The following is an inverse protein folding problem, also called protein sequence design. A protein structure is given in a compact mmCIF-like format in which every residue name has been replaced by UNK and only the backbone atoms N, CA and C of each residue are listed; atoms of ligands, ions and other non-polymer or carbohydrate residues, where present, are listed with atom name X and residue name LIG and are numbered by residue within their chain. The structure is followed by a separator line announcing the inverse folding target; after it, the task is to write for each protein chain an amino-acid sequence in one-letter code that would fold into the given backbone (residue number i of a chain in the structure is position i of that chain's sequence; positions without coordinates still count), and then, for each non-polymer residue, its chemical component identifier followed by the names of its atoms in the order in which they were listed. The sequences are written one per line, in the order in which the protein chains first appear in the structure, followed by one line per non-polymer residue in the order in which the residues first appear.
data_IF_526343608433
#
_entry.id   IF_526343608433
#
_cell.length_a   1.000
_cell.length_b   1.000
_cell.length_c   1.000
_cell.angle_alpha   90.00
_cell.angle_beta   90.00
_cell.angle_gamma   90.00
#
_symmetry.space_group_name_H-M   'P 1'
#
loop_
_entity.id
_entity.type
_entity.pdbx_description
1 polymer ?
#
# COMPACT_ATOMS: atom_id res chain seq x y z
N UNK A 1 -0.69 11.88 18.69
CA UNK A 1 -0.35 12.32 17.48
C UNK A 1 -0.35 13.78 16.75
N UNK A 2 0.65 14.44 16.34
CA UNK A 2 1.29 15.74 16.32
C UNK A 2 -0.24 16.54 15.04
N UNK A 3 0.10 16.22 14.29
CA UNK A 3 -1.08 16.73 13.13
C UNK A 3 -1.98 15.77 12.58
N UNK A 4 -3.41 16.40 11.73
CA UNK A 4 -4.44 15.54 11.79
C UNK A 4 -4.14 15.32 10.46
N UNK A 5 -4.34 14.55 10.04
CA UNK A 5 -5.02 13.86 8.51
C UNK A 5 -5.38 14.95 7.92
N UNK A 6 -4.81 15.11 6.34
CA UNK A 6 -5.26 15.83 5.24
C UNK A 6 -5.91 14.93 3.79
N UNK A 7 -6.87 15.59 4.06
CA UNK A 7 -6.93 14.94 2.66
C UNK A 7 -7.65 15.54 1.28
N UNK A 8 -6.64 15.46 0.27
CA UNK A 8 -6.32 16.53 -0.68
C UNK A 8 -6.19 15.52 -2.12
N UNK A 9 -6.91 16.03 -2.81
CA UNK A 9 -6.21 14.77 -4.12
C UNK A 9 -6.60 13.72 -4.23
N UNK A 10 -7.61 12.77 -3.57
CA UNK A 10 -7.91 11.79 -3.47
C UNK A 10 -6.76 10.75 -2.70
N UNK A 11 -5.92 11.52 -2.11
CA UNK A 11 -4.60 11.02 -1.22
C UNK A 11 -4.76 11.80 0.62
N UNK A 12 -4.08 10.87 1.03
CA UNK A 12 -4.10 11.30 2.58
C UNK A 12 -2.54 12.11 3.23
N UNK A 13 -2.33 13.32 3.69
CA UNK A 13 -0.95 13.46 4.27
C UNK A 13 -1.04 13.35 5.62
N UNK A 14 -0.14 12.93 6.36
CA UNK A 14 0.65 13.54 7.67
C UNK A 14 2.10 14.00 7.80
N UNK A 15 2.13 15.00 8.22
CA UNK A 15 3.68 15.91 8.63
C UNK A 15 4.23 16.02 7.21
N UNK A 16 2.87 16.28 6.10
CA UNK A 16 3.30 16.35 4.68
C UNK A 16 4.10 15.14 3.74
N UNK A 17 3.84 13.63 4.23
CA UNK A 17 4.47 12.29 3.97
C UNK A 17 2.81 11.80 3.73
N UNK A 18 2.99 11.29 2.44
CA UNK A 18 1.72 10.78 1.80
C UNK A 18 1.53 9.62 2.90
N UNK A 19 0.28 9.27 2.85
CA UNK A 19 -0.58 8.13 3.15
C UNK A 19 -1.84 7.17 2.83
N UNK A 20 -1.15 6.08 2.49
CA UNK A 20 -1.62 4.92 2.04
C UNK A 20 -2.46 3.72 2.94
N UNK A 21 -3.69 2.99 2.92
CA UNK A 21 -4.13 2.15 3.38
C UNK A 21 -3.84 0.86 2.92
N UNK A 22 -3.04 0.14 3.22
CA UNK A 22 -2.41 -1.42 2.61
C UNK A 22 -2.90 -2.45 4.07
N UNK A 23 -3.20 -3.64 3.56
CA UNK A 23 -3.25 -5.11 4.08
C UNK A 23 -2.12 -5.05 4.44
N UNK A 24 -1.28 -5.99 5.16
CA UNK A 24 -0.88 -6.83 5.48
C UNK A 24 -0.33 -7.98 4.86
N UNK A 25 -1.35 -8.42 3.86
CA UNK A 25 -0.70 -9.40 2.68
C UNK A 25 0.42 -8.82 1.55
N UNK A 26 0.16 -7.45 1.27
CA UNK A 26 0.17 -6.90 0.56
C UNK A 26 2.24 -5.96 0.93
N UNK A 27 2.07 -5.51 2.33
CA UNK A 27 3.08 -5.59 2.61
C UNK A 27 4.31 -6.43 3.04
N UNK A 28 3.64 -7.98 3.64
CA UNK A 28 4.58 -8.83 3.04
C UNK A 28 5.25 -9.17 1.31
N UNK A 29 3.84 -9.37 0.88
CA UNK A 29 4.31 -9.67 -0.63
C UNK A 29 5.49 -8.49 -1.35
N UNK A 30 5.39 -7.19 -0.87
CA UNK A 30 6.00 -6.25 -1.24
C UNK A 30 7.53 -6.43 -0.45
N UNK A 31 7.25 -6.64 0.50
CA UNK A 31 8.60 -6.60 1.15
C UNK A 31 9.61 -7.98 0.73
N UNK A 32 9.03 -9.04 0.20
CA UNK A 32 9.68 -10.45 -0.09
C UNK A 32 9.99 -9.88 -1.55
N UNK A 33 9.17 -8.91 -2.40
CA UNK A 33 9.68 -8.74 -3.81
C UNK A 33 10.82 -7.72 -4.02
N UNK A 34 10.94 -6.79 -3.18
CA UNK A 34 12.28 -5.98 -2.45
C UNK A 34 13.51 -7.07 -2.70
N UNK A 35 13.26 -8.23 -1.40
CA UNK A 35 14.30 -9.37 -1.05
C UNK A 35 14.59 -9.99 -2.34
N UNK A 36 14.17 -10.04 -3.32
CA UNK A 36 14.34 -10.56 -4.71
C UNK A 36 15.75 -9.79 -5.43
N UNK A 37 15.93 -8.37 -5.02
CA UNK A 37 17.29 -7.56 -5.49
C UNK A 37 18.22 -8.07 -4.72
N UNK A 38 18.70 -9.34 -3.81
CA UNK A 38 19.63 -9.47 -2.71
C UNK A 38 20.77 -10.19 -4.13
N UNK A 39 22.06 -9.84 -4.06
CA UNK A 39 23.15 -10.18 -5.04
C UNK A 39 22.88 -9.27 -6.79
N UNK A 40 21.95 -8.73 -6.49
CA UNK A 40 21.65 -8.02 -8.21
C UNK A 40 23.31 -6.92 -8.15
N UNK A 41 23.48 -6.62 -7.36
CA UNK A 41 24.89 -5.64 -7.43
C UNK A 41 25.82 -5.29 -6.25
N UNK A 42 26.70 -5.79 -6.51
CA UNK A 42 27.89 -6.04 -5.66
C UNK A 42 27.72 -4.73 -4.23
N UNK A 43 27.93 -5.10 -2.87
CA UNK A 43 27.40 -4.09 -1.94
C UNK A 43 26.47 -3.45 -1.48
N UNK A 44 25.46 -4.01 -2.42
CA UNK A 44 23.57 -3.89 -2.54
C UNK A 44 22.83 -4.69 -1.50
N UNK A 45 22.60 -4.43 -0.61
CA UNK A 45 21.80 -4.99 0.65
C UNK A 45 20.25 -4.88 0.21
N UNK A 46 19.19 -5.25 -0.12
CA UNK A 46 18.02 -4.97 0.27
C UNK A 46 16.54 -4.43 1.67
N UNK A 47 18.28 -5.74 2.88
CA UNK A 47 17.53 -5.39 3.97
C UNK A 47 17.61 -3.68 4.12
N UNK A 48 18.88 -3.22 3.67
CA UNK A 48 19.22 -2.03 3.83
C UNK A 48 18.34 -0.60 3.25
N UNK A 49 18.15 -1.66 2.07
CA UNK A 49 17.14 -0.33 1.05
C UNK A 49 15.63 -0.16 1.79
N UNK A 50 15.09 -1.34 2.70
CA UNK A 50 13.98 -1.51 3.00
C UNK A 50 14.07 -0.42 4.96
N UNK A 51 15.00 -0.45 5.72
CA UNK A 51 15.35 -0.32 6.71
C UNK A 51 15.64 1.38 6.07
N UNK A 52 16.08 1.54 5.64
CA UNK A 52 17.22 3.12 5.30
C UNK A 52 15.62 4.00 4.86
N UNK A 53 15.11 3.57 4.29
CA UNK A 53 13.94 4.02 3.45
C UNK A 53 13.30 4.61 4.52
N UNK A 54 12.38 3.94 5.46
CA UNK A 54 11.89 4.42 6.58
C UNK A 54 12.49 5.19 7.01
N UNK A 55 13.59 4.90 7.40
CA UNK A 55 14.80 6.23 8.61
C UNK A 55 15.01 7.77 7.87
N UNK A 56 14.86 7.40 6.62
CA UNK A 56 15.06 8.54 6.09
C UNK A 56 14.04 9.69 5.95
N UNK A 57 12.82 9.05 6.01
CA UNK A 57 11.37 9.62 5.75
C UNK A 57 11.16 10.34 7.19
N UNK A 58 11.59 9.13 8.76
CA UNK A 58 10.94 9.58 10.15
C UNK A 58 12.33 10.64 10.10
N UNK A 59 13.09 10.89 9.64
CA UNK A 59 14.24 11.89 9.66
C UNK A 59 13.44 13.32 9.03
N UNK A 60 13.13 13.42 8.26
CA UNK A 60 12.17 14.12 7.45
C UNK A 60 11.45 14.58 8.29
N UNK A 61 10.66 14.38 8.87
CA UNK A 61 9.76 14.73 10.04
C UNK A 61 9.94 14.95 11.19
N UNK A 62 11.03 14.16 11.56
CA UNK A 62 11.96 15.43 12.56
C UNK A 62 12.34 17.20 12.46
N UNK A 63 12.56 17.08 11.23
CA UNK A 63 13.30 18.11 10.63
C UNK A 63 11.77 19.15 10.74
N UNK A 64 11.13 18.32 10.58
CA UNK A 64 9.86 19.28 10.48
C UNK A 64 9.20 19.42 11.80
N UNK A 65 10.13 19.18 12.82
CA UNK A 65 9.77 19.21 13.82
C UNK A 65 9.32 18.47 15.22
N UNK A 66 8.57 17.39 14.58
CA UNK A 66 8.22 16.39 15.27
C UNK A 66 9.13 15.83 16.44
N UNK A 67 8.72 15.42 17.43
CA UNK A 67 9.12 14.83 18.75
C UNK A 67 9.21 13.31 18.68
N UNK A 68 10.19 12.67 19.20
CA UNK A 68 9.90 10.85 19.36
C UNK A 68 9.15 10.95 19.56
N UNK A 69 8.24 11.16 20.64
CA UNK A 69 6.29 11.25 21.01
C UNK A 69 6.04 10.82 20.33
N UNK A 70 5.58 11.86 19.33
CA UNK A 70 5.04 12.49 18.43
C UNK A 70 5.21 11.09 16.98
N UNK A 71 6.20 10.96 16.99
CA UNK A 71 6.56 9.79 15.78
C UNK A 71 6.04 9.02 16.91
N UNK A 72 5.57 7.71 17.87
CA UNK A 72 5.66 7.06 18.37
C UNK A 72 3.78 6.79 18.19
N UNK A 73 3.43 7.85 18.79
CA UNK A 73 1.99 8.10 18.69
C UNK A 73 1.73 7.80 16.95
N UNK A 74 2.11 8.34 16.12
CA UNK A 74 1.76 8.39 14.79
C UNK A 74 2.18 7.15 14.70
N UNK A 75 3.18 6.31 14.67
CA UNK A 75 3.22 5.01 14.30
C UNK A 75 1.99 3.53 15.14
N UNK A 76 1.55 4.48 16.44
CA UNK A 76 0.81 3.58 16.69
C UNK A 76 -0.52 3.65 16.01
N UNK A 77 -1.14 5.53 15.81
CA UNK A 77 -2.19 5.35 15.21
C UNK A 77 -2.06 5.21 13.41
N UNK A 78 -1.12 4.93 12.69
CA UNK A 78 -1.16 4.34 11.73
C UNK A 78 -1.25 2.90 11.69
N UNK A 79 -1.13 2.31 12.33
CA UNK A 79 -1.81 0.79 12.93
C UNK A 79 -0.46 -0.33 12.66
N UNK A 80 0.66 0.40 12.80
CA UNK A 80 2.21 -0.70 12.78
C UNK A 80 2.25 -1.49 14.18
N UNK A 81 1.57 -1.08 15.60
CA UNK A 81 1.52 -1.86 16.55
C UNK A 81 1.94 -0.27 17.57
N UNK A 82 2.70 -1.06 18.94
CA UNK A 82 2.83 -0.04 19.83
C UNK A 82 4.51 -0.32 20.22
N UNK A 83 5.69 1.11 20.59
CA UNK A 83 6.22 0.87 20.98
C UNK A 83 6.36 1.02 22.82
N UNK A 84 7.23 0.02 23.40
CA UNK A 84 7.55 0.04 24.78
C UNK A 84 8.88 0.41 25.24
N UNK A 85 8.88 1.36 25.50
CA UNK A 85 10.39 1.47 26.09
C UNK A 85 10.99 0.85 27.42
N UNK A 86 11.59 0.01 27.20
CA UNK A 86 12.49 -1.02 28.32
C UNK A 86 13.58 -0.33 28.60
N UNK A 87 14.35 -0.20 28.26
CA UNK A 87 15.37 0.64 28.89
C UNK A 87 16.11 1.96 28.17
N UNK A 88 16.97 2.53 28.33
CA UNK A 88 17.53 3.88 27.43
C UNK A 88 17.91 3.61 26.33
N UNK A 89 18.17 1.92 26.23
CA UNK A 89 19.15 1.23 24.69
C UNK A 89 18.19 0.52 24.40
N UNK A 90 16.64 -0.09 24.84
CA UNK A 90 15.90 -1.16 24.00
C UNK A 90 14.55 -1.03 24.43
N UNK A 91 14.06 -1.12 23.52
CA UNK A 91 12.75 -1.30 23.37
C UNK A 91 11.96 -2.12 22.79
N UNK A 92 10.69 -2.74 23.46
CA UNK A 92 9.74 -4.17 22.89
C UNK A 92 8.39 -3.31 21.97
N UNK A 93 8.46 -4.20 21.17
CA UNK A 93 7.07 -3.67 20.56
C UNK A 93 6.04 -5.29 20.52
N UNK A 94 5.20 -5.04 21.68
CA UNK A 94 4.45 -6.23 21.89
C UNK A 94 3.05 -6.78 20.68
N UNK A 95 2.34 -5.31 20.64
CA UNK A 95 1.57 -5.15 18.91
C UNK A 95 2.83 -5.26 18.41
N UNK A 96 3.00 -5.67 16.79
CA UNK A 96 3.75 -5.36 15.36
C UNK A 96 3.37 -5.81 14.54
N UNK A 97 2.61 -4.91 13.49
CA UNK A 97 2.04 -5.41 12.66
C UNK A 97 3.31 -6.42 11.30
N UNK A 98 4.57 -5.74 11.56
CA UNK A 98 5.61 -6.78 11.27
C UNK A 98 6.13 -8.37 11.81
N UNK A 99 5.69 -8.08 12.79
CA UNK A 99 5.87 -9.76 13.79
C UNK A 99 5.23 -10.40 13.17
N UNK A 100 3.66 -9.55 13.84
CA UNK A 100 2.59 -10.08 13.95
C UNK A 100 1.70 -11.35 12.95
N UNK A 101 1.38 -9.71 12.05
CA UNK A 101 0.22 -9.76 11.10
C UNK A 101 0.93 -10.45 9.52
N UNK A 102 2.23 -10.13 9.12
CA UNK A 102 2.94 -10.71 8.00
C UNK A 102 3.40 -11.59 8.08
N UNK A 103 3.74 -12.40 6.56
CA UNK A 103 4.44 -13.79 6.69
C UNK A 103 5.71 -13.65 5.99
N UNK A 104 6.40 -14.82 5.65
CA UNK A 104 7.28 -14.82 5.57
C UNK A 104 7.54 -16.31 4.71
N UNK A 105 7.31 -15.85 2.61
CA UNK A 105 8.02 -17.52 2.26
C UNK A 105 8.99 -17.96 2.54
N UNK A 106 9.43 -18.70 3.12
CA UNK A 106 10.83 -19.48 3.64
C UNK A 106 11.38 -19.78 4.87
N UNK A 107 12.43 -19.82 5.05
CA UNK A 107 13.27 -20.05 6.33
C UNK A 107 12.79 -18.57 7.30
N UNK A 108 12.20 -19.06 8.75
CA UNK A 108 12.15 -17.76 9.16
C UNK A 108 13.23 -17.18 9.93
N UNK A 109 13.20 -15.74 9.45
CA UNK A 109 14.20 -14.72 9.70
C UNK A 109 13.77 -13.28 10.26
N UNK A 110 14.54 -13.04 10.73
CA UNK A 110 14.41 -11.34 11.44
C UNK A 110 14.04 -10.42 9.77
N UNK A 111 12.31 -9.92 10.18
CA UNK A 111 12.34 -9.36 9.17
C UNK A 111 11.31 -8.29 9.45
N UNK A 112 11.34 -7.81 10.57
CA UNK A 112 10.59 -6.03 10.84
C UNK A 112 11.38 -4.75 10.24
N UNK A 113 12.12 -5.34 9.16
CA UNK A 113 12.69 -3.95 8.71
C UNK A 113 12.42 -2.49 8.44
N UNK A 114 11.41 -1.99 8.43
CA UNK A 114 10.50 -1.15 8.58
C UNK A 114 10.03 -0.62 10.03
N UNK A 115 10.17 -1.39 10.80
CA UNK A 115 9.84 -1.21 12.28
C UNK A 115 11.62 -0.60 12.93
N UNK A 116 12.46 -1.40 12.10
CA UNK A 116 13.69 -0.86 12.78
C UNK A 116 14.22 0.59 12.23
N UNK A 117 13.92 0.27 10.95
CA UNK A 117 14.41 1.70 10.29
C UNK A 117 12.93 3.07 10.79
N UNK A 118 12.13 2.86 11.34
CA UNK A 118 11.15 3.79 11.81
C UNK A 118 12.00 4.33 12.57
N UNK A 119 12.36 3.12 13.89
CA UNK A 119 13.33 3.34 14.73
C UNK A 119 14.35 3.71 14.91
N UNK A 120 14.80 4.11 14.05
CA UNK A 120 16.52 4.15 13.68
C UNK A 120 16.20 6.14 13.30
N UNK A 121 15.47 6.18 12.80
CA UNK A 121 15.16 7.52 12.27
C UNK A 121 14.23 8.27 13.72
N UNK A 122 13.85 7.62 14.63
CA UNK A 122 12.92 8.28 15.50
C UNK A 122 13.87 8.56 16.58
N UNK A 123 14.83 7.63 17.05
CA UNK A 123 16.37 8.14 17.87
C UNK A 123 17.35 8.48 17.29
N UNK A 124 17.86 8.83 15.94
CA UNK A 124 19.37 9.52 15.61
C UNK A 124 20.16 7.78 16.13
N UNK A 125 20.15 6.79 15.71
CA UNK A 125 20.78 5.77 16.18
C UNK A 125 20.74 4.83 15.28
N UNK A 126 21.68 3.72 15.18
CA UNK A 126 21.27 2.15 14.56
C UNK A 126 20.67 1.56 15.42
N UNK A 127 19.46 0.26 15.07
CA UNK A 127 18.79 -0.10 15.31
C UNK A 127 18.73 -1.87 14.99
N UNK A 128 19.12 -2.72 15.78
CA UNK A 128 19.13 -3.81 15.62
C UNK A 128 18.36 -4.83 16.58
N UNK A 129 17.42 -5.60 15.35
CA UNK A 129 16.64 -6.70 15.61
C UNK A 129 17.14 -7.55 16.90
N UNK A 130 16.68 -7.67 17.85
CA UNK A 130 17.47 -8.65 18.86
C UNK A 130 16.57 -10.00 18.53
N UNK A 131 15.49 -9.88 18.96
CA UNK A 131 14.22 -10.85 18.85
C UNK A 131 13.00 -10.66 18.12
N UNK A 132 12.92 -11.68 17.37
CA UNK A 132 11.21 -11.65 16.06
C UNK A 132 10.70 -12.82 16.37
N UNK A 133 9.31 -12.49 16.31
CA UNK A 133 8.25 -13.03 16.93
C UNK A 133 8.18 -13.86 15.33
N UNK A 134 8.44 -13.81 14.36
CA UNK A 134 8.69 -14.50 13.19
C UNK A 134 9.72 -15.94 13.43
N UNK A 135 10.39 -15.57 14.52
CA UNK A 135 11.44 -16.71 14.63
C UNK A 135 10.66 -16.70 16.05
N UNK A 136 9.88 -16.94 16.55
CA UNK A 136 8.99 -17.22 17.56
C UNK A 136 9.57 -16.85 18.73
N UNK A 137 10.03 -15.75 19.01
CA UNK A 137 9.84 -15.04 19.82
C UNK A 137 8.64 -14.38 20.45
N UNK A 138 8.59 -14.02 22.03
CA UNK A 138 7.05 -13.60 22.52
C UNK A 138 6.99 -12.41 21.73
N UNK A 139 7.32 -11.55 21.72
CA UNK A 139 7.27 -10.25 21.28
C UNK A 139 8.62 -9.62 20.28
N UNK A 140 8.62 -8.83 19.36
CA UNK A 140 10.04 -7.99 18.44
C UNK A 140 10.75 -6.85 19.34
N UNK A 141 12.00 -7.37 19.73
CA UNK A 141 12.77 -6.43 20.66
C UNK A 141 13.89 -5.78 19.53
N UNK A 142 14.22 -4.59 20.09
CA UNK A 142 15.47 -4.09 19.29
C UNK A 142 15.92 -2.83 20.62
N UNK A 143 17.44 -3.26 19.63
CA UNK A 143 18.13 -2.80 20.79
C UNK A 143 19.21 -1.23 19.83
N UNK A 144 19.51 -0.49 20.66
CA UNK A 144 19.97 1.06 20.14
C UNK A 144 21.52 1.01 20.35
N UNK A 145 22.12 0.94 19.45
CA UNK A 145 23.62 1.09 18.35
C UNK A 145 24.15 2.41 18.55
N UNK A 146 25.24 2.85 17.88
CA UNK A 146 26.14 4.04 17.97
C UNK A 146 24.75 5.26 17.00
N UNK A 147 25.30 6.33 17.69
CA UNK A 147 24.60 7.36 16.57
C UNK A 147 24.65 7.34 15.37
N UNK A 148 23.62 8.03 14.43
CA UNK A 148 23.39 7.65 12.99
C UNK A 148 23.78 8.97 12.10
N UNK A 149 24.49 8.99 11.01
CA UNK A 149 24.40 10.03 10.37
C UNK A 149 23.26 10.49 10.04
N UNK A 150 23.00 11.75 9.41
CA UNK A 150 21.75 12.72 8.89
C UNK A 150 21.30 11.62 7.66
N UNK A 151 20.37 11.43 6.91
CA UNK A 151 20.17 11.20 6.03
C UNK A 151 19.47 11.85 5.16
N UNK A 152 19.76 12.27 3.96
CA UNK A 152 19.21 12.90 2.78
C UNK A 152 17.99 12.37 2.60
N UNK A 153 17.41 13.83 2.42
CA UNK A 153 15.86 13.50 2.02
C UNK A 153 15.80 13.06 0.60
N UNK A 154 15.16 12.06 0.43
CA UNK A 154 14.24 11.09 -0.69
C UNK A 154 13.34 12.18 -1.36
N UNK A 155 12.42 13.25 -1.06
CA UNK A 155 11.20 13.82 -1.50
C UNK A 155 11.84 14.88 -2.07
N UNK A 156 12.54 14.79 -3.13
CA UNK A 156 13.31 16.16 -3.42
C UNK A 156 12.04 16.95 -4.85
N UNK A 157 11.42 16.62 -5.26
CA UNK A 157 10.31 17.39 -6.13
C UNK A 157 8.84 18.29 -5.71
N UNK A 158 8.26 18.62 -5.59
CA UNK A 158 6.84 18.82 -5.68
C UNK A 158 6.37 17.95 -6.20
N UNK A 159 5.37 17.63 -5.82
CA UNK A 159 3.99 16.38 -5.80
C UNK A 159 3.28 17.53 -7.08
N UNK A 160 3.05 16.75 -8.45
CA UNK A 160 2.47 17.47 -9.96
C UNK A 160 1.00 16.76 -9.44
N UNK A 161 0.16 17.53 -8.90
CA UNK A 161 -1.08 17.29 -8.57
C UNK A 161 -1.59 17.89 -9.67
N UNK A 162 -2.61 17.51 -10.83
CA UNK A 162 -3.74 17.59 -11.61
C UNK A 162 -5.02 17.83 -10.43
N UNK A 163 -6.31 19.05 -11.29
CA UNK A 163 -7.69 18.53 -10.87
C UNK A 163 -8.34 17.36 -11.07
N UNK A 164 -8.82 16.86 -10.43
CA UNK A 164 -9.80 15.68 -10.09
C UNK A 164 -11.33 15.53 -11.38
N UNK A 165 -11.54 15.37 -12.18
CA UNK A 165 -12.57 15.58 -12.81
C UNK A 165 -14.13 14.83 -12.16
N UNK A 166 -15.08 15.13 -12.25
CA UNK A 166 -16.79 14.35 -12.15
C UNK A 166 -16.37 13.09 -12.27
N UNK A 167 -16.77 12.35 -11.90
CA UNK A 167 -16.78 10.84 -11.96
C UNK A 167 -17.78 10.26 -13.09
N UNK A 168 -18.03 11.28 -14.12
CA UNK A 168 -18.66 10.77 -15.08
C UNK A 168 -18.39 11.60 -16.26
N UNK A 169 -17.78 13.26 -15.50
CA UNK A 169 -17.73 14.20 -16.53
C UNK A 169 -16.15 14.15 -16.85
N UNK A 170 -15.68 13.26 -17.70
CA UNK A 170 -14.03 13.39 -18.19
C UNK A 170 -14.65 12.47 -19.50
N UNK A 171 -13.31 13.19 -20.57
CA UNK A 171 -13.36 12.74 -21.89
C UNK A 171 -12.68 11.23 -22.38
N UNK A 172 -13.61 11.08 -22.93
CA UNK A 172 -13.32 9.31 -23.34
C UNK A 172 -14.08 8.43 -21.87
N UNK A 173 -14.83 8.85 -21.01
CA UNK A 173 -15.50 8.20 -19.93
C UNK A 173 -17.19 7.33 -20.94
N UNK A 174 -16.90 6.16 -21.09
CA UNK A 174 -17.96 5.23 -21.90
C UNK A 174 -19.52 5.12 -20.58
N UNK A 175 -18.58 5.52 -19.63
CA UNK A 175 -19.68 5.08 -18.67
C UNK A 175 -20.95 6.28 -18.20
N UNK A 176 -22.23 6.40 -18.57
CA UNK A 176 -22.85 7.68 -17.98
C UNK A 176 -23.66 8.20 -17.17
N UNK A 177 -23.82 6.58 -15.62
CA UNK A 177 -24.16 6.86 -14.79
C UNK A 177 -24.34 5.68 -14.04
N UNK A 178 -24.34 5.50 -12.62
CA UNK A 178 -24.40 4.56 -11.68
C UNK A 178 -25.77 4.83 -10.75
N UNK A 179 -26.33 4.20 -10.44
CA UNK A 179 -27.50 4.25 -8.75
C UNK A 179 -26.35 4.55 -7.66
N UNK A 180 -25.21 3.93 -7.93
CA UNK A 180 -23.65 4.40 -7.00
C UNK A 180 -24.19 5.30 -6.27
N UNK A 181 -24.10 5.81 -4.92
CA UNK A 181 -23.38 6.94 -4.28
C UNK A 181 -22.34 7.16 -3.64
N UNK A 182 -21.41 7.92 -4.23
CA UNK A 182 -20.25 7.81 -4.32
C UNK A 182 -19.39 8.56 -3.20
N UNK A 183 -20.22 9.34 -3.23
CA UNK A 183 -20.12 10.76 -2.00
C UNK A 183 -20.54 10.14 -0.60
N UNK A 184 -21.84 9.59 -0.47
CA UNK A 184 -22.18 8.55 -0.11
C UNK A 184 -21.31 7.95 0.93
N UNK A 185 -20.76 6.96 0.04
CA UNK A 185 -19.70 5.73 0.16
C UNK A 185 -18.87 6.26 0.77
N UNK A 186 -17.70 7.52 0.20
CA UNK A 186 -16.26 8.36 1.01
C UNK A 186 -16.85 8.54 2.06
N UNK A 187 -17.75 9.20 2.16
CA UNK A 187 -18.29 9.83 3.45
C UNK A 187 -18.34 9.00 4.29
N UNK A 188 -19.37 7.90 4.56
CA UNK A 188 -19.12 6.90 5.64
C UNK A 188 -17.78 6.12 5.68
N UNK A 189 -17.23 5.60 4.85
CA UNK A 189 -15.82 4.61 4.84
C UNK A 189 -14.93 5.80 5.74
N UNK A 190 -14.87 7.09 5.78
CA UNK A 190 -13.96 8.05 6.34
C UNK A 190 -14.55 8.31 7.48
N UNK A 191 -15.53 7.51 8.36
CA UNK A 191 -15.99 7.76 9.76
C UNK A 191 -15.76 6.27 10.04
N UNK A 192 -15.09 4.67 9.38
CA UNK A 192 -14.42 4.02 10.04
C UNK A 192 -13.24 4.26 11.28
N UNK A 193 -13.10 3.45 11.76
CA UNK A 193 -12.10 4.04 13.20
C UNK A 193 -10.96 2.84 12.04
N UNK A 194 -10.44 3.23 11.33
CA UNK A 194 -9.61 2.78 10.46
C UNK A 194 -7.91 3.77 11.10
N UNK A 195 -7.85 3.38 12.84
CA UNK A 195 -6.61 3.90 13.53
C UNK A 195 -6.57 2.80 14.12
N UNK A 196 -4.91 2.78 14.56
CA UNK A 196 -4.33 1.70 15.43
C UNK A 196 -4.57 2.50 16.75
N UNK A 197 -5.14 1.26 18.13
CA UNK A 197 -6.04 2.05 19.32
C UNK A 197 -4.64 1.65 20.21
N UNK A 198 -4.05 2.61 21.38
CA UNK A 198 -2.97 2.36 21.93
C UNK A 198 -3.34 1.74 22.85
N UNK A 199 -2.25 1.31 23.98
CA UNK A 199 -2.49 0.56 25.08
C UNK A 199 -3.49 1.03 26.30
N UNK A 200 -3.47 2.48 26.40
CA UNK A 200 -4.49 3.19 27.19
C UNK A 200 -5.86 2.85 26.81
N UNK A 201 -6.28 2.99 25.86
CA UNK A 201 -7.42 2.53 24.94
C UNK A 201 -7.82 1.27 25.27
N UNK A 202 -7.06 -0.01 25.53
CA UNK A 202 -6.97 -1.43 25.31
C UNK A 202 -6.71 -2.05 24.24
N UNK A 203 -5.79 -0.71 23.55
CA UNK A 203 -5.80 -1.33 21.82
C UNK A 203 -4.18 -2.08 21.96
N UNK A 204 -3.70 -2.88 20.93
CA UNK A 204 -2.34 -3.05 20.69
C UNK A 204 -1.73 -2.51 19.41
N UNK A 205 -2.44 -1.06 19.47
CA UNK A 205 -1.63 -0.23 18.03
C UNK A 205 -2.09 -1.00 16.43
N UNK A 206 -2.47 -1.92 15.88
CA UNK A 206 -3.00 -2.99 15.13
C UNK A 206 -4.06 -2.18 14.69
N UNK A 207 -4.78 -2.54 12.98
CA UNK A 207 -5.92 -1.76 12.85
C UNK A 207 -6.70 -3.15 11.86
N UNK A 208 -7.32 -4.10 12.67
CA UNK A 208 -8.37 -5.22 12.44
C UNK A 208 -9.21 -4.73 11.52
N UNK A 209 -9.59 -5.13 10.20
CA UNK A 209 -10.69 -4.65 9.73
C UNK A 209 -10.35 -5.36 8.17
N UNK A 210 -12.08 -5.93 8.02
CA UNK A 210 -12.34 -6.24 6.41
C UNK A 210 -11.33 -7.77 6.53
N UNK A 211 -11.24 -8.42 7.79
CA UNK A 211 -10.94 -9.96 7.82
C UNK A 211 -9.03 -9.49 7.19
N UNK A 212 -8.74 -9.01 7.70
CA UNK A 212 -7.02 -8.27 7.31
C UNK A 212 -6.88 -7.29 8.46
N UNK A 213 -5.04 -7.10 8.50
CA UNK A 213 -4.56 -6.05 9.23
C UNK A 213 -4.23 -4.74 8.21
N UNK A 214 -4.79 -3.84 8.47
CA UNK A 214 -4.48 -2.91 7.82
C UNK A 214 -3.43 -2.02 8.19
N UNK A 215 -2.60 -1.47 7.81
CA UNK A 215 -1.97 0.09 7.89
C UNK A 215 -1.84 1.22 7.42
N UNK A 216 -1.82 2.14 7.76
CA UNK A 216 -2.14 3.50 7.24
C UNK A 216 -0.56 4.04 6.84
N UNK A 217 -0.03 3.36 5.79
CA UNK A 217 1.36 3.21 5.99
C UNK A 217 2.14 4.77 5.12
N UNK A 218 3.57 4.92 4.78
CA UNK A 218 4.10 5.76 4.43
C UNK A 218 4.28 5.24 3.11
N UNK A 219 3.11 6.23 1.70
CA UNK A 219 2.83 5.72 0.17
C UNK A 219 4.60 6.09 -0.14
N UNK A 220 5.22 7.15 0.29
CA UNK A 220 6.49 7.48 -0.11
C UNK A 220 7.87 6.28 0.50
N UNK A 221 7.54 5.84 1.42
CA UNK A 221 7.92 4.44 1.78
C UNK A 221 8.15 3.55 0.43
N UNK A 222 6.32 3.12 0.19
CA UNK A 222 6.71 2.11 -1.02
C UNK A 222 7.15 2.49 -2.23
N UNK A 223 7.05 3.77 -2.05
CA UNK A 223 7.34 4.49 -3.71
C UNK A 223 8.80 3.73 -3.88
N UNK A 224 9.25 4.59 -2.97
CA UNK A 224 11.02 4.74 -2.55
C UNK A 224 11.69 3.18 -2.86
N UNK A 225 11.23 2.02 -2.00
CA UNK A 225 11.79 0.58 -1.94
C UNK A 225 11.73 -0.43 -3.27
N UNK A 226 10.11 0.07 -4.24
CA UNK A 226 9.66 -0.27 -5.04
C UNK A 226 10.72 0.08 -6.31
N UNK A 227 10.38 1.61 -6.42
CA UNK A 227 11.20 1.69 -7.58
C UNK A 227 12.90 1.62 -7.73
N UNK A 228 13.30 2.10 -6.38
CA UNK A 228 14.90 2.04 -6.12
C UNK A 228 15.44 0.20 -6.34
N UNK A 229 14.45 -0.67 -6.13
CA UNK A 229 14.53 -2.19 -6.01
C UNK A 229 14.46 -2.49 -7.89
N UNK A 230 13.30 -2.06 -8.55
CA UNK A 230 13.03 -2.15 -10.31
C UNK A 230 14.34 -1.52 -10.65
N UNK A 231 14.55 -0.71 -10.57
CA UNK A 231 16.12 -0.25 -11.10
C UNK A 231 17.15 -0.73 -11.29
N UNK A 232 17.39 -0.96 -9.90
CA UNK A 232 18.24 -1.95 -9.93
C UNK A 232 18.42 -3.53 -10.46
N UNK A 233 17.46 -3.85 -10.49
CA UNK A 233 16.95 -5.56 -11.44
C UNK A 233 17.28 -4.79 -12.89
N UNK A 234 16.66 -3.91 -13.53
CA UNK A 234 17.16 -4.06 -14.63
C UNK A 234 18.35 -3.20 -14.89
N UNK A 235 18.77 -2.59 -13.91
CA UNK A 235 20.37 -2.42 -14.22
C UNK A 235 21.32 -3.47 -14.21
N UNK A 236 21.30 -4.50 -13.40
CA UNK A 236 21.63 -6.01 -13.57
C UNK A 236 21.65 -6.85 -14.97
N UNK A 237 20.22 -6.42 -14.63
CA UNK A 237 20.01 -7.20 -16.57
C UNK A 237 18.57 -8.30 -16.84
N UNK A 238 18.39 -7.77 -15.03
CA UNK A 238 16.81 -8.89 -15.28
C UNK A 238 15.84 -7.84 -16.08
N UNK A 239 15.18 -8.89 -17.17
CA UNK A 239 13.61 -8.67 -17.92
C UNK A 239 13.13 -7.71 -16.67
N UNK A 240 12.68 -6.34 -17.88
CA UNK A 240 11.67 -5.34 -17.28
C UNK A 240 10.43 -5.31 -16.56
N UNK A 241 9.70 -6.44 -17.73
CA UNK A 241 8.46 -7.63 -17.60
C UNK A 241 8.25 -8.39 -16.37
N UNK A 242 9.45 -9.24 -16.00
CA UNK A 242 9.61 -10.23 -15.08
C UNK A 242 9.82 -8.96 -13.85
N UNK A 243 10.80 -8.21 -13.79
CA UNK A 243 10.62 -7.27 -12.35
C UNK A 243 9.52 -7.14 -12.64
N UNK A 244 9.31 -6.01 -13.32
CA UNK A 244 7.72 -6.01 -12.74
C UNK A 244 5.93 -6.20 -12.46
N UNK A 245 6.67 -7.78 -13.15
CA UNK A 245 5.03 -8.62 -12.61
C UNK A 245 5.38 -8.79 -11.28
N UNK A 246 6.44 -9.17 -10.78
CA UNK A 246 6.82 -9.32 -9.06
C UNK A 246 6.10 -8.02 -8.01
N UNK A 247 6.33 -6.92 -8.75
CA UNK A 247 5.78 -5.85 -8.14
C UNK A 247 4.27 -5.92 -8.53
N UNK A 248 3.48 -6.00 -9.83
CA UNK A 248 2.00 -6.27 -9.87
C UNK A 248 1.37 -7.39 -9.44
N UNK A 249 2.02 -8.31 -8.86
CA UNK A 249 1.60 -9.07 -8.11
C UNK A 249 1.16 -9.06 -6.67
N UNK A 250 1.66 -8.32 -6.08
CA UNK A 250 2.04 -7.98 -5.14
C UNK A 250 0.64 -6.91 -4.78
N UNK A 251 0.49 -5.93 -5.78
CA UNK A 251 -1.21 -5.31 -5.77
C UNK A 251 -2.44 -6.39 -5.66
N UNK A 252 -2.13 -7.53 -6.98
CA UNK A 252 -2.71 -8.56 -7.48
C UNK A 252 -3.40 -9.27 -6.03
N UNK A 253 -2.14 -9.44 -4.94
CA UNK A 253 -2.43 -10.68 -4.02
C UNK A 253 -3.42 -9.29 -2.77
N UNK A 254 -2.99 -8.28 -3.30
CA UNK A 254 -3.61 -7.19 -2.04
C UNK A 254 -5.19 -6.71 -2.59
N UNK A 255 -5.22 -7.06 -3.95
CA UNK A 255 -6.91 -7.25 -4.31
C UNK A 255 -7.58 -7.89 -4.04
N UNK A 256 -7.33 -9.31 -3.61
CA UNK A 256 -7.70 -10.54 -3.21
C UNK A 256 -7.78 -10.36 -2.23
N UNK A 257 -7.35 -10.07 -0.83
CA UNK A 257 -7.17 -10.40 0.38
C UNK A 257 -8.21 -8.44 0.77
N UNK A 258 -7.50 -7.33 0.41
CA UNK A 258 -8.58 -6.29 0.84
C UNK A 258 -9.73 -5.94 0.26
N UNK A 259 -9.69 -6.04 -1.14
CA UNK A 259 -11.08 -5.64 -1.77
C UNK A 259 -11.93 -6.50 -1.46
N UNK A 260 -11.65 -8.11 -1.82
CA UNK A 260 -12.37 -9.60 -1.92
C UNK A 260 -12.71 -9.16 -0.35
N UNK A 261 -12.00 -9.09 0.68
CA UNK A 261 -12.41 -8.83 1.98
C UNK A 261 -13.59 -7.89 2.54
N UNK A 262 -13.39 -6.64 1.76
CA UNK A 262 -14.06 -5.71 2.28
C UNK A 262 -15.48 -5.82 0.95
N UNK A 263 -15.83 -6.64 0.16
CA UNK A 263 -16.76 -6.90 -0.39
C UNK A 263 -17.50 -8.14 0.20
N UNK A 264 -16.89 -9.15 0.65
CA UNK A 264 -17.63 -10.43 2.11
C UNK A 264 -18.37 -9.43 3.27
N UNK A 265 -17.19 -8.17 3.30
CA UNK A 265 -17.55 -7.57 5.22
C UNK A 265 -19.25 -7.06 4.60
N UNK A 266 -19.71 -7.10 6.15
CA UNK A 266 -20.89 -6.70 6.62
C UNK A 266 -21.29 -5.33 6.13
N UNK A 267 -20.43 -4.58 6.40
CA UNK A 267 -20.53 -2.83 6.40
C UNK A 267 -20.81 -3.03 4.60
N UNK A 268 -19.99 -3.45 3.69
CA UNK A 268 -20.10 -3.29 1.83
C UNK A 268 -21.40 -3.84 1.84
N UNK A 269 -21.83 -5.06 2.57
CA UNK A 269 -23.27 -5.28 2.49
C UNK A 269 -24.23 -4.53 2.96
N UNK A 270 -24.13 -3.89 4.00
CA UNK A 270 -25.12 -2.81 4.37
C UNK A 270 -24.68 -1.72 3.80
N UNK A 271 -24.03 -1.15 3.13
CA UNK A 271 -23.89 0.59 2.67
C UNK A 271 -23.76 0.34 1.11
N UNK A 272 -23.06 -0.75 0.55
CA UNK A 272 -23.04 -0.45 -1.13
C UNK A 272 -23.94 -1.68 -1.60
N UNK A 273 -24.26 -2.17 -1.21
CA UNK A 273 -24.82 -3.54 -1.94
C UNK A 273 -25.91 -3.01 -2.34
N UNK A 274 -27.04 -2.83 -1.49
CA UNK A 274 -27.99 -1.69 -1.58
C UNK A 274 -28.44 -0.94 -2.81
N UNK A 275 -27.37 -0.28 -2.93
CA UNK A 275 -27.38 0.78 -4.12
C UNK A 275 -27.10 -0.04 -6.00
N UNK A 276 -27.03 -1.44 -5.43
CA UNK A 276 -26.30 -1.63 -6.79
C UNK A 276 -27.84 -2.92 -8.06
N UNK A 277 -27.73 -2.48 -8.93
CA UNK A 277 -28.54 -3.34 -9.73
C UNK A 277 -27.99 -4.24 -10.61
N UNK A 278 -26.72 -4.02 -11.04
CA UNK A 278 -25.69 -5.19 -11.75
C UNK A 278 -24.55 -5.17 -11.70
N UNK A 279 -23.52 -6.09 -11.80
CA UNK A 279 -22.22 -6.63 -11.46
C UNK A 279 -21.58 -5.29 -11.55
N UNK A 280 -21.51 -4.25 -12.60
CA UNK A 280 -20.92 -3.41 -12.71
C UNK A 280 -21.00 -2.28 -11.95
N UNK A 281 -22.12 -2.15 -11.31
CA UNK A 281 -22.53 -1.60 -9.86
C UNK A 281 -21.75 -1.81 -8.85
N UNK A 282 -21.12 -2.95 -8.76
CA UNK A 282 -20.51 -3.52 -7.67
C UNK A 282 -19.27 -3.33 -8.35
N UNK A 283 -18.47 -2.47 -9.11
CA UNK A 283 -17.24 -2.42 -9.73
C UNK A 283 -17.30 -0.58 -9.16
N UNK A 284 -18.22 -0.31 -9.26
CA UNK A 284 -18.53 1.63 -8.75
C UNK A 284 -18.38 1.68 -7.78
N UNK A 285 -19.39 0.86 -6.55
CA UNK A 285 -19.20 0.67 -5.43
C UNK A 285 -17.90 0.27 -4.56
N UNK A 286 -17.17 -0.59 -5.11
CA UNK A 286 -15.75 -1.10 -4.91
C UNK A 286 -14.59 0.62 -4.97
N UNK A 287 -14.95 0.76 -6.10
CA UNK A 287 -13.82 2.02 -6.69
C UNK A 287 -14.45 3.57 -5.79
N UNK A 288 -15.74 3.82 -5.44
CA UNK A 288 -15.50 4.40 -4.54
C UNK A 288 -15.27 4.39 -3.11
N UNK A 289 -15.58 2.94 -2.74
CA UNK A 289 -14.40 2.64 -1.00
C UNK A 289 -13.26 2.95 -1.17
N UNK A 290 -12.21 2.32 -2.65
CA UNK A 290 -10.72 2.93 -2.71
C UNK A 290 -10.32 4.26 -2.62
N UNK A 291 -11.74 5.03 -3.40
CA UNK A 291 -11.22 6.90 -2.88
C UNK A 291 -10.75 7.04 -1.81
N UNK A 292 -11.42 6.23 -1.29
CA UNK A 292 -11.34 6.21 0.73
C UNK A 292 -10.31 6.11 1.28
N UNK A 293 -9.36 5.05 0.36
CA UNK A 293 -8.48 4.42 1.05
C UNK A 293 -6.81 5.60 1.12
N UNK A 294 -6.79 6.61 0.16
CA UNK A 294 -5.49 7.28 -0.42
C UNK A 294 -4.67 6.71 -0.80
N UNK A 295 -5.60 6.52 -2.52
CA UNK A 295 -4.93 5.78 -3.52
C UNK A 295 -4.72 6.13 -4.48
N UNK A 296 -5.07 7.69 -4.36
CA UNK A 296 -5.59 8.78 -5.51
C UNK A 296 -7.27 8.46 -5.91
N UNK A 297 -7.48 9.45 -7.48
CA UNK A 297 -9.22 9.30 -7.01
C UNK A 297 -9.10 8.65 -8.12
N UNK A 298 -9.52 7.28 -8.51
CA UNK A 298 -9.91 6.36 -9.45
C UNK A 298 -11.38 6.70 -9.94
N UNK A 299 -11.41 6.33 -11.44
CA UNK A 299 -12.64 6.81 -12.48
C UNK A 299 -12.79 5.58 -13.14
N UNK A 300 -13.87 5.24 -12.98
CA UNK A 300 -14.07 3.50 -13.77
C UNK A 300 -14.31 4.81 -15.28
N UNK A 301 -13.41 4.12 -16.32
CA UNK A 301 -13.69 4.69 -17.75
C UNK A 301 -14.49 3.63 -18.89
N UNK A 302 -14.30 2.90 -18.28
CA UNK A 302 -14.96 1.51 -19.10
C UNK A 302 -15.28 0.51 -18.48
N UNK A 303 -16.49 -0.25 -18.85
CA UNK A 303 -16.39 -2.06 -17.97
C UNK A 303 -17.17 -2.67 -19.37
N UNK A 304 -16.56 -3.75 -20.38
CA UNK A 304 -17.16 -5.06 -20.70
C UNK A 304 -17.21 -5.78 -19.90
N UNK A 305 -18.05 -6.67 -19.23
CA UNK A 305 -18.50 -7.52 -18.66
C UNK A 305 -17.78 -8.84 -18.93
N UNK A 306 -16.67 -9.67 -18.18
CA UNK A 306 -15.81 -10.47 -18.69
C UNK A 306 -15.05 -10.22 -20.04
N UNK A 307 -15.08 -9.17 -20.25
CA UNK A 307 -13.78 -8.71 -21.37
C UNK A 307 -12.62 -7.69 -21.21
N UNK A 308 -13.08 -6.95 -20.57
CA UNK A 308 -12.13 -5.57 -20.31
C UNK A 308 -12.91 -4.59 -19.23
N UNK A 309 -11.88 -3.84 -18.34
CA UNK A 309 -12.56 -3.08 -17.44
C UNK A 309 -10.83 -2.34 -17.32
N UNK A 310 -11.55 -0.73 -17.68
CA UNK A 310 -10.46 0.45 -17.85
C UNK A 310 -10.52 1.29 -16.81
N UNK A 311 -9.25 1.77 -15.91
CA UNK A 311 -9.82 2.95 -14.92
C UNK A 311 -8.74 3.99 -14.64
N UNK A 312 -9.31 5.29 -14.94
CA UNK A 312 -8.04 6.11 -14.55
C UNK A 312 -8.16 6.71 -13.09
N UNK A 313 -6.65 6.92 -12.64
CA UNK A 313 -6.56 7.22 -11.54
C UNK A 313 -6.07 8.65 -11.24
N UNK A 314 -6.20 9.29 -11.07
CA UNK A 314 -5.64 11.21 -11.11
C UNK A 314 -5.15 11.42 -9.37
N UNK A 315 -4.06 11.86 -9.57
CA UNK A 315 -3.49 11.80 -8.77
C UNK A 315 -3.12 10.65 -7.68
N UNK A 316 -2.41 9.30 -8.49
CA UNK A 316 -1.97 8.20 -7.98
C UNK A 316 -0.97 8.16 -7.14
N UNK A 317 -1.04 7.83 -5.86
CA UNK A 317 0.42 7.70 -5.07
C UNK A 317 1.32 7.41 -5.47
N UNK A 318 1.46 6.48 -6.12
CA UNK A 318 2.13 5.79 -7.25
C UNK A 318 3.00 6.64 -8.04
N UNK A 319 2.21 6.91 -9.32
CA UNK A 319 2.65 8.34 -10.29
C UNK A 319 3.18 9.43 -9.33
N UNK A 320 2.48 10.07 -8.46
CA UNK A 320 2.93 11.40 -7.61
C UNK A 320 4.07 10.89 -7.00
N UNK A 321 4.12 9.83 -6.13
CA UNK A 321 5.32 9.62 -5.17
C UNK A 321 6.31 9.31 -6.51
N UNK A 322 6.47 8.61 -7.66
CA UNK A 322 7.65 8.76 -8.58
C UNK A 322 7.91 9.85 -9.12
N UNK A 323 7.43 11.16 -9.43
CA UNK A 323 7.17 11.90 -9.49
C UNK A 323 7.76 13.22 -8.47
N UNK A 324 7.93 12.71 -7.26
CA UNK A 324 8.53 13.47 -5.90
C UNK A 324 10.10 12.76 -5.66
N UNK A 325 10.25 11.57 -6.37
CA UNK A 325 11.61 10.72 -5.92
C UNK A 325 12.14 10.75 -6.93
N UNK A 326 11.78 11.51 -8.50
CA UNK A 326 12.52 11.48 -9.58
C UNK A 326 12.19 12.19 -10.73
N UNK A 327 13.06 12.59 -11.88
CA UNK A 327 12.92 13.19 -12.80
C UNK A 327 11.25 12.35 -13.68
N UNK A 328 11.07 12.72 -14.80
CA UNK A 328 10.54 12.49 -15.18
C UNK A 328 10.48 11.20 -16.49
N UNK A 329 9.86 10.04 -16.02
CA UNK A 329 10.34 8.68 -16.71
C UNK A 329 9.74 8.89 -18.35
N UNK A 330 10.20 7.81 -19.14
CA UNK A 330 10.21 7.23 -20.61
C UNK A 330 9.13 5.91 -20.39
N UNK A 331 9.34 5.59 -19.38
CA UNK A 331 8.64 4.34 -19.01
C UNK A 331 7.33 4.62 -18.71
N UNK A 332 6.12 4.12 -19.19
CA UNK A 332 4.46 4.29 -18.89
C UNK A 332 4.31 2.98 -17.60
N UNK A 333 4.90 1.84 -17.81
CA UNK A 333 4.42 0.91 -16.63
C UNK A 333 5.18 0.52 -15.38
N UNK A 334 4.58 1.73 -14.71
CA UNK A 334 5.53 2.01 -13.45
C UNK A 334 4.59 1.91 -12.34
N UNK A 335 3.44 2.34 -12.54
CA UNK A 335 1.95 1.88 -11.11
C UNK A 335 2.04 0.39 -10.99
N UNK A 336 2.91 0.00 -10.31
CA UNK A 336 2.61 -1.94 -10.09
C UNK A 336 1.75 -2.59 -9.43
N UNK A 337 1.65 -1.71 -8.45
CA UNK A 337 0.05 -1.60 -7.10
C UNK A 337 -0.93 -1.55 -8.05
N UNK A 338 -1.34 0.13 -8.89
CA UNK A 338 -2.37 -0.29 -9.44
C UNK A 338 -2.69 -0.99 -10.33
N UNK A 339 -1.87 -1.55 -11.40
CA UNK A 339 -2.14 -2.57 -12.25
C UNK A 339 -2.06 -3.66 -11.48
N UNK A 340 -1.82 -4.42 -10.75
CA UNK A 340 -2.06 -5.47 -9.76
C UNK A 340 -3.43 -5.01 -9.40
N UNK A 341 -3.79 -4.12 -8.80
CA UNK A 341 -5.14 -4.22 -8.15
C UNK A 341 -6.10 -3.89 -9.57
N UNK A 342 -5.81 -3.29 -10.65
CA UNK A 342 -6.61 -3.33 -11.49
C UNK A 342 -7.45 -4.85 -11.93
N UNK A 343 -5.97 -5.71 -12.37
CA UNK A 343 -6.56 -6.83 -12.71
C UNK A 343 -6.85 -7.78 -11.36
N UNK A 344 -6.50 -7.60 -9.96
CA UNK A 344 -7.59 -7.92 -9.32
C UNK A 344 -9.41 -7.90 -9.00
N UNK A 345 -9.51 -6.50 -9.72
CA UNK A 345 -10.61 -6.24 -9.43
C UNK A 345 -11.47 -7.03 -10.62
N UNK A 346 -11.41 -7.47 -11.73
CA UNK A 346 -11.43 -8.05 -12.51
C UNK A 346 -11.39 -9.63 -12.73
N UNK A 347 -10.32 -10.08 -11.94
CA UNK A 347 -10.47 -11.66 -11.43
C UNK A 347 -11.93 -11.78 -10.42
N UNK A 348 -11.73 -10.74 -9.53
CA UNK A 348 -12.66 -10.58 -7.94
C UNK A 348 -14.17 -10.88 -8.59
N UNK A 349 -14.38 -9.81 -9.87
CA UNK A 349 -15.68 -9.85 -10.56
C UNK A 349 -15.98 -11.34 -11.22
N UNK A 350 -15.11 -11.19 -12.24
CA UNK A 350 -15.42 -12.63 -13.22
C UNK A 350 -14.39 -13.50 -13.62
N UNK A 351 -13.80 -13.76 -12.65
CA UNK A 351 -13.00 -15.45 -12.22
C UNK A 351 -13.39 -15.89 -11.36
N UNK A 352 -13.87 -15.69 -10.30
CA UNK A 352 -14.18 -16.42 -8.98
C UNK A 352 -15.64 -16.00 -8.56
N UNK A 353 -15.93 -14.51 -9.08
CA UNK A 353 -17.15 -14.05 -8.78
C UNK A 353 -17.64 -13.52 -7.39
N UNK A 354 -16.91 -12.88 -6.67
CA UNK A 354 -17.48 -12.71 -5.25
C UNK A 354 -18.40 -12.36 -4.85
N UNK A 355 -19.66 -12.03 -5.69
CA UNK A 355 -20.64 -11.96 -4.83
C UNK A 355 -21.42 -12.80 -4.67
N UNK A 356 -20.83 -14.36 -5.03
CA UNK A 356 -21.17 -15.51 -4.40
C UNK A 356 -20.76 -15.21 -3.45
N UNK A 357 -19.67 -15.00 -2.60
CA UNK A 357 -19.25 -14.84 -1.47
C UNK A 357 -18.28 -16.48 -1.15
N UNK A 358 -17.47 -16.66 -1.67
CA UNK A 358 -17.07 -17.98 -2.20
C UNK A 358 -15.88 -18.51 -0.51
N UNK A 359 -15.83 -17.28 0.29
CA UNK A 359 -14.90 -17.45 1.28
C UNK A 359 -13.29 -17.25 0.33
N UNK A 360 -12.72 -16.34 1.76
CA UNK A 360 -11.10 -15.69 1.05
C UNK A 360 -9.83 -16.71 1.86
N UNK A 361 -9.76 -17.61 1.10
CA UNK A 361 -8.10 -18.15 2.65
C UNK A 361 -7.64 -18.69 1.23
N UNK A 362 -6.01 -18.93 1.80
CA UNK A 362 -4.70 -19.52 0.72
C UNK A 362 -5.08 -20.84 0.26
N UNK A 363 -5.63 -21.57 0.48
CA UNK A 363 -6.49 -22.41 -1.14
C UNK A 363 -7.05 -21.83 -1.94
N UNK A 364 -8.18 -21.46 -1.66
CA UNK A 364 -8.60 -20.55 -2.80
C UNK A 364 -7.90 -19.76 -3.59
N UNK A 365 -7.12 -18.71 -2.88
CA UNK A 365 -6.32 -18.03 -4.14
C UNK A 365 -5.72 -18.75 -4.52
N UNK A 366 -4.64 -19.69 -4.34
CA UNK A 366 -3.97 -20.71 -5.14
C UNK A 366 -5.04 -21.55 -6.19
N UNK A 367 -5.95 -22.07 -5.71
CA UNK A 367 -6.91 -22.97 -7.17
C UNK A 367 -6.95 -21.93 -7.79
N UNK A 368 -7.38 -20.47 -7.56
CA UNK A 368 -8.72 -19.89 -8.53
C UNK A 368 -7.54 -18.88 -8.61
N UNK A 369 -6.80 -17.92 -8.34
CA UNK A 369 -6.37 -16.66 -8.22
C UNK A 369 -4.97 -16.71 -8.82
N UNK A 370 -4.42 -17.05 -8.53
CA UNK A 370 -2.79 -17.81 -9.36
C UNK A 370 -3.21 -19.21 -10.50
N UNK A 371 -4.05 -19.70 -11.29
CA UNK A 371 -4.42 -20.60 -11.56
C UNK A 371 -4.37 -19.64 -13.69
N UNK A 372 -3.42 -20.02 -14.12
CA UNK A 372 -3.04 -19.31 -15.69
C UNK A 372 -4.87 -19.65 -16.34
N UNK A 373 -6.06 -20.54 -16.39
CA UNK A 373 -7.16 -20.72 -16.80
C UNK A 373 -7.66 -18.98 -16.34
N UNK A 374 -8.53 -18.35 -17.09
CA UNK A 374 -8.98 -17.33 -16.62
C UNK A 374 -8.16 -16.15 -16.84
N UNK A 375 -6.64 -16.21 -16.94
CA UNK A 375 -6.11 -15.34 -16.36
C UNK A 375 -6.64 -14.08 -16.90
N UNK A 376 -6.06 -12.85 -16.49
CA UNK A 376 -6.42 -11.43 -17.43
C UNK A 376 -4.64 -10.73 -17.07
N UNK A 377 -5.01 -10.23 -18.71
CA UNK A 377 -3.72 -9.61 -18.77
C UNK A 377 -3.51 -7.71 -18.23
N UNK A 378 -2.81 -6.94 -18.08
CA UNK A 378 -3.09 -5.83 -17.38
C UNK A 378 -2.17 -5.20 -18.41
N UNK A 379 -2.07 -3.69 -18.63
CA UNK A 379 -1.55 -2.81 -18.86
C UNK A 379 -1.81 -1.58 -18.29
N UNK A 380 -0.89 -0.16 -18.35
CA UNK A 380 -0.62 0.99 -17.93
C UNK A 380 -0.15 1.61 -19.09
N UNK A 381 -1.40 2.14 -20.10
CA UNK A 381 -1.62 2.94 -21.09
C UNK A 381 -1.16 4.77 -20.99
N UNK A 382 -1.58 5.13 -19.93
CA UNK A 382 -0.83 6.37 -19.36
C UNK A 382 -0.34 6.90 -18.10
N UNK A 383 0.72 7.50 -17.70
CA UNK A 383 0.93 7.43 -16.59
C UNK A 383 1.69 8.70 -16.22
N UNK A 384 1.54 9.29 -14.83
CA UNK A 384 1.73 10.55 -14.59
C UNK A 384 3.13 10.68 -14.00
N UNK A 385 3.89 9.19 -13.96
CA UNK A 385 5.49 9.50 -13.95
C UNK A 385 6.42 9.80 -15.43
N UNK A 386 5.17 8.97 -16.71
CA UNK A 386 5.87 9.89 -17.67
C UNK A 386 5.30 11.10 -18.09
N UNK A 387 4.83 11.60 -17.42
CA UNK A 387 4.13 13.20 -17.56
C UNK A 387 2.87 13.56 -18.28
N UNK A 388 2.14 11.98 -18.06
CA UNK A 388 0.54 12.14 -18.47
C UNK A 388 -0.50 12.91 -17.65
N UNK A 389 -1.52 13.22 -17.39
CA UNK A 389 -2.03 13.89 -16.56
C UNK A 389 -2.72 13.11 -15.59
N UNK A 390 -2.77 11.59 -15.92
CA UNK A 390 -3.62 10.06 -14.71
C UNK A 390 -3.03 9.08 -15.54
N UNK A 391 -2.70 8.24 -14.51
CA UNK A 391 -2.75 6.93 -15.11
C UNK A 391 -3.96 6.21 -15.42
N UNK A 392 -3.78 5.24 -16.62
CA UNK A 392 -4.75 4.65 -17.13
C UNK A 392 -4.12 3.22 -17.17
N UNK A 393 -5.07 2.03 -16.60
CA UNK A 393 -5.03 1.05 -16.05
C UNK A 393 -5.84 0.38 -16.97
N UNK A 394 -5.52 -0.46 -17.71
CA UNK A 394 -6.18 -1.60 -18.55
C UNK A 394 -6.34 -2.91 -18.28
N UNK A 395 -6.90 -3.61 -18.17
CA UNK A 395 -7.15 -5.17 -18.14
C UNK A 395 -8.27 -5.79 -19.06
N UNK A 396 -7.84 -7.02 -19.91
CA UNK A 396 -9.02 -7.88 -20.34
C UNK A 396 -8.03 -9.22 -20.31
N UNK A 397 -9.38 -10.09 -20.85
CA UNK A 397 -9.02 -11.78 -21.16
C UNK A 397 -8.05 -11.98 -22.56
#
# INVERSE_FOLDING_TARGET
MRETPEFKHGQTFIGGLNHVYHCNHYNAHLQMSVMLAEGVEEGFDPRHLLRDSATRLVQSLKRRGYSQQDLFDEFTWCGFGYIKEVTDNQVEMPGSHYGQSTYLLGSPEKSCFFNAGFLQGAVDRTVTETACRHMKARTDVFEFGAPLPAMTDPLVNPPPFVPVPARFGFRGCEILSSPVDEDKIVATVATLPLYGKPPSEQGDGLIPAFGVVLTNHYADYYNLISYETYRRMIAAGVPADMTREAFIQCGHVCAFNTFGGIMESPEFHALVVPMCKSPEDWVHGMVAVINALGWGAWRVEKIVPGKELAIRIYNSYEGIGYRRLYPQATEKQLSFLAMGAVRGLAHLFWKIDIRERPGLDQDFYFKVFNSERGYWNVEQTHAIAAGDEFDRIVTWK
#
